data_IF_794586654721
#
_entry.id   IF_794586654721
#
_cell.length_a   1.000
_cell.length_b   1.000
_cell.length_c   1.000
_cell.angle_alpha   90.00
_cell.angle_beta   90.00
_cell.angle_gamma   90.00
#
_symmetry.space_group_name_H-M   'P 1'
#
loop_
_entity.id
_entity.type
_entity.pdbx_description
1 polymer ?
#
# COMPACT_ATOMS: atom_id res chain seq x y z
N UNK A 1 5.01 4.58 1.19
CA UNK A 1 5.59 6.07 1.71
C UNK A 1 6.78 6.00 2.20
N UNK A 2 6.52 5.01 3.26
CA UNK A 2 8.25 4.72 4.03
C UNK A 2 9.88 4.38 2.88
N UNK A 3 9.31 3.51 2.49
CA UNK A 3 10.37 3.26 1.40
C UNK A 3 10.64 4.53 -0.02
N UNK A 4 9.95 4.92 -0.06
CA UNK A 4 9.84 6.16 -1.35
C UNK A 4 10.80 7.05 -0.44
N UNK A 5 10.18 7.77 1.33
CA UNK A 5 10.40 9.00 2.03
C UNK A 5 12.47 8.32 2.33
N UNK A 6 12.60 7.26 2.59
CA UNK A 6 14.19 6.74 2.61
C UNK A 6 14.61 6.89 1.60
N UNK A 7 13.91 6.18 0.14
CA UNK A 7 15.02 6.44 -0.88
C UNK A 7 15.23 7.84 -1.72
N UNK A 8 14.67 8.52 -1.39
CA UNK A 8 14.11 10.07 -2.27
C UNK A 8 13.39 9.55 -3.77
N UNK A 9 12.44 8.72 -3.38
CA UNK A 9 11.70 7.94 -4.54
C UNK A 9 10.63 8.62 -4.14
N UNK A 10 9.64 9.51 -5.16
CA UNK A 10 8.20 9.35 -5.21
C UNK A 10 7.35 8.19 -5.12
N UNK A 11 6.77 7.66 -4.71
CA UNK A 11 5.81 6.80 -4.40
C UNK A 11 4.34 7.03 -4.28
N UNK A 12 3.22 6.38 -4.80
CA UNK A 12 2.09 6.37 -4.54
C UNK A 12 1.49 5.05 -4.49
N UNK A 13 0.38 4.65 -3.69
CA UNK A 13 -0.09 3.67 -3.96
C UNK A 13 -1.97 3.64 -4.43
N UNK A 14 -2.31 2.62 -5.23
CA UNK A 14 -3.79 2.66 -5.34
C UNK A 14 -4.76 1.51 -5.17
N UNK A 15 -5.47 1.45 -4.16
CA UNK A 15 -6.10 -0.03 -3.61
C UNK A 15 -7.28 0.45 -3.89
N UNK A 16 -7.72 -0.75 -4.63
CA UNK A 16 -9.38 -1.25 -4.80
C UNK A 16 -9.76 -2.29 -4.45
N UNK A 17 -10.66 -2.40 -3.58
CA UNK A 17 -11.82 -3.15 -3.09
C UNK A 17 -12.56 -3.62 -3.96
N UNK A 18 -12.72 -4.51 -3.71
CA UNK A 18 -13.80 -5.71 -5.15
C UNK A 18 -14.43 -6.26 -3.60
N UNK A 19 -15.42 -5.58 -3.57
CA UNK A 19 -16.80 -6.55 -2.96
C UNK A 19 -17.55 -7.51 -3.08
N UNK A 20 -17.82 -8.86 -2.66
CA UNK A 20 -17.95 -10.02 -2.64
C UNK A 20 -17.25 -11.32 -3.89
N UNK A 21 -16.03 -10.50 -4.30
CA UNK A 21 -14.94 -11.33 -4.80
C UNK A 21 -14.11 -12.03 -4.56
N UNK A 22 -13.35 -13.05 -4.48
CA UNK A 22 -12.78 -14.00 -3.78
C UNK A 22 -11.23 -13.98 -4.38
N UNK A 23 -9.96 -14.11 -3.16
CA UNK A 23 -8.96 -14.31 -3.89
C UNK A 23 -8.77 -14.70 -5.09
N UNK A 24 -7.90 -14.06 -6.34
CA UNK A 24 -7.76 -14.76 -7.49
C UNK A 24 -8.96 -14.90 -8.29
N UNK A 25 -10.21 -14.36 -7.94
CA UNK A 25 -11.20 -13.44 -8.95
C UNK A 25 -10.45 -12.57 -10.29
N UNK A 26 -10.81 -12.32 -10.99
CA UNK A 26 -10.50 -10.96 -11.81
C UNK A 26 -11.79 -10.27 -11.96
N UNK A 27 -11.11 -9.03 -11.78
CA UNK A 27 -12.02 -7.72 -11.88
C UNK A 27 -11.95 -6.77 -12.82
N UNK A 28 -12.49 -6.53 -13.44
CA UNK A 28 -12.62 -5.96 -15.12
C UNK A 28 -12.96 -4.49 -14.48
N UNK A 29 -11.90 -3.33 -14.64
CA UNK A 29 -12.41 -1.74 -14.55
C UNK A 29 -12.59 -0.97 -15.35
N UNK A 30 -12.99 -1.59 -16.37
CA UNK A 30 -13.13 -1.07 -17.89
C UNK A 30 -12.23 -1.05 -19.22
N UNK A 31 -12.65 -1.26 -20.40
CA UNK A 31 -11.20 -0.67 -21.10
C UNK A 31 -10.08 -0.26 -21.03
N UNK A 32 -10.38 1.30 -20.59
CA UNK A 32 -9.33 2.01 -20.40
C UNK A 32 -8.14 1.93 -18.93
N UNK A 33 -9.31 1.08 -17.97
CA UNK A 33 -8.64 0.92 -16.57
C UNK A 33 -8.03 -0.24 -16.61
N UNK A 34 -8.53 -1.52 -17.29
CA UNK A 34 -7.55 -2.83 -17.77
C UNK A 34 -9.00 -4.20 -16.64
N UNK A 35 -7.39 -4.83 -16.19
CA UNK A 35 -8.69 -5.60 -15.24
C UNK A 35 -7.13 -6.23 -14.37
N UNK A 36 -7.65 -6.92 -13.50
CA UNK A 36 -6.32 -7.32 -12.69
C UNK A 36 -7.35 -8.38 -11.63
N UNK A 37 -6.57 -9.33 -11.30
CA UNK A 37 -6.94 -9.96 -9.95
C UNK A 37 -6.86 -9.94 -8.68
N UNK A 38 -8.18 -10.36 -7.82
CA UNK A 38 -7.67 -10.43 -6.32
C UNK A 38 -7.00 -10.62 -5.65
N UNK A 39 -5.95 -10.01 -4.91
CA UNK A 39 -4.49 -10.13 -4.41
C UNK A 39 -5.65 -10.79 -2.71
N UNK A 40 -4.67 -11.60 -2.04
CA UNK A 40 -4.39 -11.65 -0.87
C UNK A 40 -4.21 -10.74 -0.07
N UNK A 41 -4.58 -10.58 1.02
CA UNK A 41 -4.41 -9.61 2.26
C UNK A 41 -3.72 -10.62 3.23
N UNK A 42 -2.92 -9.90 4.22
CA UNK A 42 -2.12 -10.14 5.38
C UNK A 42 -3.33 -10.15 6.44
N UNK A 43 -4.06 -10.92 6.93
CA UNK A 43 -4.87 -11.27 8.44
C UNK A 43 -4.59 -10.56 9.41
N UNK A 44 -2.85 -10.50 9.98
CA UNK A 44 -3.00 -10.16 11.30
C UNK A 44 -3.22 -8.35 11.06
N UNK A 45 -4.08 -8.25 12.47
CA UNK A 45 -4.36 -6.48 12.82
C UNK A 45 -3.40 -5.28 12.62
N UNK A 46 -3.09 -4.49 12.01
CA UNK A 46 -2.13 -3.16 12.49
C UNK A 46 -2.87 -2.13 12.97
N UNK A 47 -3.94 -2.24 13.69
CA UNK A 47 -4.78 -1.44 14.42
C UNK A 47 -4.02 -1.02 15.63
N UNK A 48 -3.33 -1.28 15.96
CA UNK A 48 -2.66 -1.08 17.60
C UNK A 48 -1.60 0.00 16.90
N UNK A 49 -0.78 -0.55 15.75
CA UNK A 49 0.25 0.57 15.02
C UNK A 49 -0.14 1.89 14.34
N UNK A 50 -1.58 2.02 13.66
CA UNK A 50 -2.52 3.06 13.09
C UNK A 50 -2.34 3.62 14.47
N UNK A 51 -3.01 3.27 15.31
CA UNK A 51 -3.34 3.62 16.70
C UNK A 51 -2.53 4.64 17.36
N UNK A 52 -1.04 4.21 17.49
CA UNK A 52 -0.12 5.03 17.71
C UNK A 52 -0.09 6.80 17.45
N UNK A 53 -0.44 6.99 16.19
CA UNK A 53 -0.51 8.17 15.71
C UNK A 53 0.65 8.75 15.50
N UNK A 54 0.51 10.50 15.66
CA UNK A 54 1.97 11.01 15.56
C UNK A 54 2.48 11.81 14.12
N UNK A 55 3.93 11.90 14.16
CA UNK A 55 4.81 11.81 13.00
C UNK A 55 5.92 11.46 13.27
N UNK A 56 6.27 10.29 11.62
CA UNK A 56 7.30 9.64 11.52
C UNK A 56 8.50 11.08 11.31
N UNK A 57 9.43 10.60 12.27
CA UNK A 57 10.24 11.93 11.86
C UNK A 57 11.40 11.70 10.29
N UNK A 58 11.94 12.43 9.77
CA UNK A 58 13.04 12.30 9.05
C UNK A 58 13.52 11.65 8.96
N UNK A 59 13.73 10.62 7.48
CA UNK A 59 14.85 9.77 7.92
C UNK A 59 16.47 10.55 7.92
N UNK A 60 17.88 9.78 8.72
CA UNK A 60 18.89 10.36 8.88
C UNK A 60 19.52 10.19 7.53
N UNK A 61 20.08 11.58 6.99
CA UNK A 61 20.93 11.67 6.29
C UNK A 61 22.01 10.79 6.24
N UNK A 62 22.89 11.31 7.08
CA UNK A 62 24.00 10.70 8.14
C UNK A 62 24.40 9.36 7.81
N UNK A 63 23.21 8.93 7.85
CA UNK A 63 23.86 7.26 7.51
C UNK A 63 23.87 6.74 6.07
N UNK A 64 24.35 7.77 5.18
CA UNK A 64 24.29 7.37 3.97
C UNK A 64 26.09 8.21 3.52
N UNK A 65 26.90 7.52 4.23
CA UNK A 65 28.13 6.97 3.72
C UNK A 65 28.56 6.79 2.58
#
# INVERSE_FOLDING_TARGET
AAIGMVNNKTTAVRIIPAPGRKVGDMVCFGGLLGSAPVMPVNRCSAEKFIARGGRIPAPLHSLKN
#
